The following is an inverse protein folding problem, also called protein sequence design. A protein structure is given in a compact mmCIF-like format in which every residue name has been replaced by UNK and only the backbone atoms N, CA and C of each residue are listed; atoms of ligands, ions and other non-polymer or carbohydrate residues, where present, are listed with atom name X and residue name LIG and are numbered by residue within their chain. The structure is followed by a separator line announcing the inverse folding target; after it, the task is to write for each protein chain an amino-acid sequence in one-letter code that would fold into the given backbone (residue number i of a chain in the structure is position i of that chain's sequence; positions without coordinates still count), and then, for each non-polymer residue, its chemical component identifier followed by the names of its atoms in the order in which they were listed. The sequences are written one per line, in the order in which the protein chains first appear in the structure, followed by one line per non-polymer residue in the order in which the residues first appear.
data_IF_246410931622
#
_entry.id   IF_246410931622
#
_cell.length_a   1.000
_cell.length_b   1.000
_cell.length_c   1.000
_cell.angle_alpha   90.00
_cell.angle_beta   90.00
_cell.angle_gamma   90.00
#
_symmetry.space_group_name_H-M   'P 1'
#
loop_
_entity.id
_entity.type
_entity.pdbx_description
1 polymer ?
#
# COMPACT_ATOMS: atom_id res chain seq x y z
N UNK A 1 16.63 -9.62 16.20
CA UNK A 1 15.97 -10.05 15.18
C UNK A 1 14.57 -10.30 15.91
N UNK A 2 13.96 -9.59 15.53
CA UNK A 2 12.30 -9.45 16.17
C UNK A 2 11.60 -11.14 15.71
N UNK A 3 11.18 -12.06 16.01
CA UNK A 3 10.87 -13.19 15.31
C UNK A 3 8.83 -12.80 15.88
N UNK A 4 8.58 -12.65 15.14
CA UNK A 4 6.98 -12.80 15.06
C UNK A 4 6.32 -14.45 16.03
N UNK A 5 5.46 -14.34 16.66
CA UNK A 5 5.12 -15.86 17.26
C UNK A 5 3.60 -15.30 17.30
N UNK A 6 3.31 -16.60 16.81
CA UNK A 6 1.54 -16.85 16.65
C UNK A 6 0.88 -17.91 17.19
N UNK A 7 -0.44 -17.63 17.98
CA UNK A 7 -1.19 -18.74 18.19
C UNK A 7 -1.93 -19.39 17.56
N UNK A 8 -1.78 -20.84 17.08
CA UNK A 8 -2.58 -21.67 16.16
C UNK A 8 -3.90 -21.12 16.26
N UNK A 9 -4.77 -21.08 15.07
CA UNK A 9 -6.20 -20.77 15.09
C UNK A 9 -6.97 -21.00 13.40
N UNK A 10 -7.83 -20.33 13.76
CA UNK A 10 -8.78 -20.81 11.89
C UNK A 10 -8.46 -19.89 11.20
N UNK A 11 -8.08 -18.29 11.12
CA UNK A 11 -7.58 -17.41 10.73
C UNK A 11 -6.39 -17.82 10.27
N UNK A 12 -6.12 -17.25 8.42
CA UNK A 12 -4.81 -16.87 8.04
C UNK A 12 -4.03 -15.65 8.59
N UNK A 13 -3.27 -16.06 8.97
CA UNK A 13 -2.01 -14.78 9.46
C UNK A 13 -1.11 -14.94 8.53
N UNK A 14 -1.02 -13.91 7.48
CA UNK A 14 -0.09 -13.14 6.87
C UNK A 14 1.02 -11.97 7.48
N UNK A 15 2.32 -13.21 7.60
CA UNK A 15 3.34 -12.68 8.42
C UNK A 15 4.91 -12.08 7.30
N UNK A 16 5.07 -10.92 7.31
CA UNK A 16 6.28 -10.04 6.36
C UNK A 16 7.13 -9.33 7.22
N UNK A 17 7.99 -9.16 6.43
CA UNK A 17 8.79 -8.16 7.22
C UNK A 17 8.38 -6.73 7.21
N UNK A 18 8.01 -6.16 8.89
CA UNK A 18 6.71 -5.32 9.87
C UNK A 18 5.58 -4.84 9.80
N UNK A 19 4.89 -6.21 8.50
CA UNK A 19 3.88 -5.95 8.23
C UNK A 19 3.26 -7.45 8.79
N UNK A 20 2.15 -7.32 9.27
CA UNK A 20 1.19 -8.44 9.71
C UNK A 20 -0.60 -8.56 9.61
N UNK A 21 -1.07 -9.06 8.72
CA UNK A 21 -2.51 -9.10 8.78
C UNK A 21 -3.23 -10.20 8.78
N UNK A 22 -4.60 -10.73 9.47
CA UNK A 22 -5.38 -11.53 9.80
C UNK A 22 -7.11 -11.52 8.92
N UNK A 23 -6.40 -12.54 8.20
CA UNK A 23 -7.54 -13.09 7.35
C UNK A 23 -8.63 -13.58 7.43
N UNK A 24 -10.32 -13.41 7.28
CA UNK A 24 -10.98 -14.09 7.74
C UNK A 24 -10.84 -15.62 7.39
N UNK A 25 -11.33 -16.97 7.72
CA UNK A 25 -11.12 -18.33 7.50
C UNK A 25 -11.83 -18.86 5.67
N UNK A 26 -12.94 -18.16 5.70
CA UNK A 26 -13.61 -17.96 4.32
C UNK A 26 -12.73 -17.18 2.99
N UNK A 27 -11.55 -16.12 3.15
CA UNK A 27 -11.34 -15.92 2.36
C UNK A 27 -10.80 -16.90 1.43
N UNK A 28 -10.83 -16.52 -0.12
CA UNK A 28 -10.49 -17.34 -0.54
C UNK A 28 -8.89 -17.30 -1.20
N UNK A 29 -8.25 -18.58 -1.13
CA UNK A 29 -6.97 -18.69 -1.27
C UNK A 29 -6.04 -17.40 -2.33
N UNK A 30 -6.46 -17.46 -3.31
CA UNK A 30 -6.47 -16.36 -4.17
C UNK A 30 -6.01 -15.68 -3.44
N UNK A 31 -6.72 -14.87 -3.08
CA UNK A 31 -6.77 -13.52 -2.23
C UNK A 31 -5.72 -13.60 -1.33
N UNK A 32 -5.56 -14.51 -0.39
CA UNK A 32 -4.52 -14.40 0.22
C UNK A 32 -3.51 -14.63 0.11
N UNK A 33 -2.80 -15.41 -1.24
CA UNK A 33 -1.57 -15.04 -1.82
C UNK A 33 -1.50 -13.44 -2.67
N UNK A 34 -2.46 -12.89 -2.85
CA UNK A 34 -2.57 -11.76 -3.61
C UNK A 34 -1.97 -11.04 -2.31
N UNK A 35 -2.43 -11.02 -0.90
CA UNK A 35 -1.98 -10.20 0.38
C UNK A 35 -0.95 -10.82 0.55
N UNK A 36 -0.14 -11.60 0.62
CA UNK A 36 1.21 -12.09 0.91
C UNK A 36 1.80 -11.45 -0.09
N UNK A 37 1.56 -11.43 -1.01
CA UNK A 37 2.58 -11.20 -2.25
C UNK A 37 2.64 -9.39 -2.13
N UNK A 38 1.48 -8.83 -1.97
CA UNK A 38 1.29 -7.21 -1.52
C UNK A 38 2.37 -6.70 -0.55
N UNK A 39 2.12 -7.61 0.58
CA UNK A 39 2.78 -7.46 1.79
C UNK A 39 3.93 -7.47 1.77
N UNK A 40 4.81 -8.65 1.08
CA UNK A 40 6.41 -9.38 0.83
C UNK A 40 7.07 -7.68 -0.09
N UNK A 41 5.99 -7.47 -1.20
CA UNK A 41 6.77 -6.54 -1.81
C UNK A 41 6.70 -5.04 -1.34
N UNK A 42 6.15 -4.73 -0.09
CA UNK A 42 6.03 -3.46 0.32
C UNK A 42 5.10 -2.48 -0.30
N UNK A 43 4.83 -1.51 -0.48
CA UNK A 43 4.15 -0.27 -0.50
C UNK A 43 3.68 0.47 0.30
N UNK A 44 2.51 1.34 -0.05
CA UNK A 44 1.57 1.99 0.97
C UNK A 44 0.73 1.01 1.13
N UNK A 45 0.18 1.70 2.64
CA UNK A 45 -1.24 1.21 2.85
C UNK A 45 -2.21 1.04 1.92
N UNK A 46 -2.70 1.53 0.90
CA UNK A 46 -3.77 1.11 -0.19
C UNK A 46 -3.29 -0.06 -1.33
N UNK A 47 -1.84 -0.26 -1.62
CA UNK A 47 -1.63 -1.50 -2.26
C UNK A 47 -1.27 -2.76 -1.45
N UNK A 48 -1.26 -2.39 -0.42
CA UNK A 48 -1.64 -3.68 0.53
C UNK A 48 -3.34 -3.98 0.96
N UNK A 49 -4.11 -2.84 0.88
CA UNK A 49 -5.26 -3.21 0.64
C UNK A 49 -6.13 -3.57 -0.68
N UNK A 50 -5.51 -3.42 -1.76
CA UNK A 50 -5.99 -3.16 -3.09
C UNK A 50 -6.32 -5.12 -3.26
N UNK A 51 -5.96 -6.27 -2.84
CA UNK A 51 -6.51 -7.45 -3.00
C UNK A 51 -7.43 -7.83 -2.36
N UNK A 52 -7.74 -7.08 -1.31
CA UNK A 52 -8.96 -7.54 -0.27
C UNK A 52 -9.92 -6.47 -0.72
N UNK A 53 -9.95 -5.31 -1.90
CA UNK A 53 -10.71 -4.24 -2.51
C UNK A 53 -11.31 -4.74 -3.53
N UNK A 54 -10.68 -6.29 -4.52
CA UNK A 54 -10.85 -6.57 -5.31
C UNK A 54 -12.24 -7.14 -6.29
N UNK A 55 -13.13 -7.44 -4.79
CA UNK A 55 -14.46 -8.18 -4.74
C UNK A 55 -15.64 -6.43 -4.82
N UNK A 56 -15.12 -5.12 -4.55
CA UNK A 56 -15.75 -4.29 -3.90
C UNK A 56 -15.51 -4.10 -2.17
N UNK A 57 -16.38 -3.15 -1.70
CA UNK A 57 -16.32 -2.23 -0.96
C UNK A 57 -17.24 -3.62 0.35
N UNK A 58 -18.36 -3.77 -0.16
CA UNK A 58 -19.13 -4.84 0.48
C UNK A 58 -18.76 -6.08 0.36
N UNK A 59 -18.27 -6.91 -0.49
CA UNK A 59 -17.34 -8.47 -0.48
C UNK A 59 -15.91 -8.20 0.27
N UNK A 60 -15.73 -7.02 0.89
CA UNK A 60 -14.36 -7.50 1.21
C UNK A 60 -14.46 -8.27 2.80
N UNK A 61 -13.61 -9.20 3.37
CA UNK A 61 -13.97 -10.49 4.20
C UNK A 61 -13.25 -9.28 5.63
N UNK A 62 -14.11 -9.46 6.81
CA UNK A 62 -13.18 -8.89 8.15
C UNK A 62 -11.87 -9.10 7.98
N UNK A 63 -11.03 -8.32 8.15
CA UNK A 63 -9.69 -8.42 8.44
C UNK A 63 -9.57 -7.51 9.54
N UNK A 64 -7.39 -8.05 10.47
CA UNK A 64 -6.81 -7.20 11.07
C UNK A 64 -5.56 -7.04 10.47
N UNK A 65 -5.32 -5.69 9.81
CA UNK A 65 -3.45 -5.40 9.32
C UNK A 65 -2.74 -4.33 10.24
N UNK A 66 -1.59 -4.85 10.50
CA UNK A 66 -0.83 -3.80 11.45
C UNK A 66 0.73 -4.16 10.70
N UNK A 67 0.74 -2.55 10.17
CA UNK A 67 2.08 -2.18 9.56
C UNK A 67 3.06 -1.30 10.67
N UNK A 68 4.00 -1.58 10.54
CA UNK A 68 5.51 -0.84 11.95
C UNK A 68 6.16 0.11 10.76
N UNK A 69 6.38 1.10 11.28
CA UNK A 69 7.05 2.24 10.07
C UNK A 69 7.37 3.10 11.67
N UNK A 70 8.92 3.66 11.49
CA UNK A 70 9.05 4.23 12.15
C UNK A 70 8.93 4.46 13.73
N UNK A 71 8.84 3.31 14.13
CA UNK A 71 8.66 3.48 15.28
C UNK A 71 7.09 3.15 15.79
N UNK A 72 5.93 3.36 15.38
CA UNK A 72 4.45 3.98 14.95
C UNK A 72 3.99 2.49 14.23
N UNK A 73 2.75 2.05 14.67
CA UNK A 73 2.32 1.07 14.24
C UNK A 73 1.06 1.68 13.76
N UNK A 74 0.27 1.65 12.65
CA UNK A 74 -0.69 1.55 12.01
C UNK A 74 -1.24 0.55 11.73
N UNK A 75 -2.75 0.33 12.48
CA UNK A 75 -3.92 -0.12 12.32
C UNK A 75 -4.86 -0.13 11.67
N UNK A 76 -5.47 -1.17 10.89
CA UNK A 76 -6.52 -1.16 10.38
C UNK A 76 -7.34 -2.50 10.64
N UNK A 77 -8.45 -1.99 10.70
CA UNK A 77 -9.19 -2.94 11.26
C UNK A 77 -10.80 -2.78 10.94
N UNK A 78 -11.24 -4.22 10.29
CA UNK A 78 -12.46 -4.37 9.86
C UNK A 78 -12.95 -5.73 10.48
N UNK A 79 -14.65 -5.45 10.76
CA UNK A 79 -14.96 -6.78 11.57
C UNK A 79 -14.65 -6.91 13.04
N UNK A 80 -14.92 -8.24 13.12
CA UNK A 80 -14.46 -8.53 14.70
C UNK A 80 -12.96 -8.95 15.34
N UNK A 81 -12.23 -8.25 14.36
CA UNK A 81 -10.72 -8.94 14.57
C UNK A 81 -9.87 -7.57 15.27
N UNK A 82 -9.46 -7.33 16.17
CA UNK A 82 -8.93 -6.27 16.62
C UNK A 82 -6.88 -6.78 16.69
N UNK A 83 -6.61 -4.91 16.68
CA UNK A 83 -4.75 -4.98 17.01
C UNK A 83 -4.69 -4.40 18.33
N UNK A 84 -3.92 -4.89 18.90
CA UNK A 84 -3.84 -4.30 20.50
C UNK A 84 -2.30 -3.99 20.44
N UNK A 85 -1.77 -2.47 20.47
CA UNK A 85 -0.65 -2.24 21.08
C UNK A 85 -0.56 -1.26 22.07
N UNK A 86 1.10 -1.74 22.49
CA UNK A 86 1.45 -1.24 23.34
C UNK A 86 2.58 -0.72 23.42
N UNK A 87 2.98 0.18 24.71
CA UNK A 87 3.92 1.23 24.37
C UNK A 87 4.41 1.78 26.16
N UNK A 88 4.86 2.69 26.15
CA UNK A 88 5.46 3.07 27.33
C UNK A 88 4.25 3.91 27.78
N UNK A 89 3.34 4.43 26.46
CA UNK A 89 1.94 5.20 27.03
C UNK A 89 1.00 4.28 27.18
N UNK A 90 0.96 3.41 27.53
CA UNK A 90 -0.12 1.97 28.07
C UNK A 90 -0.33 1.21 26.57
N UNK A 91 -1.24 0.90 27.14
CA UNK A 91 -2.06 -0.43 26.11
C UNK A 91 -3.35 0.53 25.08
N UNK A 92 -3.23 0.25 23.73
CA UNK A 92 -4.17 0.94 23.21
C UNK A 92 -4.91 -0.35 22.27
N UNK A 93 -6.05 -0.29 22.23
CA UNK A 93 -6.48 -1.47 21.32
C UNK A 93 -7.79 -0.86 20.11
N UNK A 94 -7.51 -1.06 18.80
CA UNK A 94 -8.13 -1.05 17.83
C UNK A 94 -8.94 -2.04 17.39
N UNK A 95 -10.04 -1.46 17.29
CA UNK A 95 -11.27 -2.43 16.92
C UNK A 95 -12.38 -2.31 15.21
N UNK A 96 -12.58 -2.89 14.21
CA UNK A 96 -13.66 -2.45 13.69
C UNK A 96 -15.12 -2.01 13.80
N UNK A 97 -15.55 -2.83 15.11
CA UNK A 97 -17.30 -2.80 15.13
C UNK A 97 -17.85 -1.84 14.93
N UNK A 98 -17.53 -0.21 14.39
CA UNK A 98 -18.42 0.58 14.80
C UNK A 98 -17.99 1.36 13.23
N UNK A 99 -17.42 0.56 11.91
CA UNK A 99 -16.94 1.72 10.98
C UNK A 99 -18.08 0.58 9.86
N UNK A 100 -18.36 1.31 8.98
CA UNK A 100 -19.34 1.13 7.99
C UNK A 100 -18.18 0.50 7.07
N UNK A 101 -16.89 0.83 6.91
CA UNK A 101 -15.85 0.58 5.43
C UNK A 101 -14.54 -0.41 5.96
N UNK A 102 -13.56 -0.03 7.50
CA UNK A 102 -13.11 -0.23 8.28
C UNK A 102 -12.43 1.27 9.20
N UNK A 103 -11.91 0.48 10.27
CA UNK A 103 -11.21 1.76 11.38
C UNK A 103 -9.49 1.98 10.80
N UNK A 104 -9.28 2.85 11.08
CA UNK A 104 -7.17 2.83 10.69
C UNK A 104 -7.32 4.09 11.43
N UNK A 105 -5.76 3.59 12.19
CA UNK A 105 -5.42 4.36 13.58
C UNK A 105 -3.74 3.92 13.34
N UNK A 106 -2.82 5.56 13.78
CA UNK A 106 -1.78 5.17 14.14
C UNK A 106 -1.40 5.64 15.26
N UNK A 107 -0.53 4.05 15.71
CA UNK A 107 0.08 4.60 17.17
C UNK A 107 1.08 4.85 17.45
N UNK A 108 2.12 6.02 17.95
CA UNK A 108 3.39 5.98 18.04
C UNK A 108 3.82 5.36 18.91
N UNK A 109 5.35 5.32 19.12
CA UNK A 109 5.81 4.64 20.65
C UNK A 109 5.67 2.96 20.90
N UNK A 110 5.19 1.99 19.81
CA UNK A 110 4.88 1.17 20.03
C UNK A 110 5.91 0.26 20.33
N UNK A 111 6.03 -1.04 21.60
CA UNK A 111 7.18 -1.76 22.06
C UNK A 111 6.87 -2.91 21.65
N UNK A 112 5.22 -3.62 21.18
CA UNK A 112 4.86 -4.49 21.27
C UNK A 112 3.44 -4.67 20.33
N UNK A 113 3.05 -5.23 18.96
CA UNK A 113 1.97 -5.38 18.61
C UNK A 113 1.33 -6.40 18.91
N UNK A 114 0.09 -6.96 18.82
CA UNK A 114 -0.82 -8.41 18.66
C UNK A 114 -1.96 -7.93 17.76
N UNK A 115 -2.24 -8.94 16.88
CA UNK A 115 -3.17 -9.01 15.92
C UNK A 115 -4.02 -10.11 16.17
N UNK A 116 -5.24 -9.98 16.68
CA UNK A 116 -6.09 -11.14 17.48
C UNK A 116 -7.50 -11.26 16.77
N UNK A 117 -8.36 -12.23 17.05
CA UNK A 117 -9.28 -12.60 16.95
C UNK A 117 -10.28 -12.79 18.22
N UNK A 118 -11.12 -11.79 18.83
CA UNK A 118 -11.61 -12.04 20.60
C UNK A 118 -12.22 -13.11 20.25
N UNK A 119 -12.07 -13.58 21.40
CA UNK A 119 -12.24 -15.04 21.85
C UNK A 119 -11.27 -16.68 21.28
N UNK A 120 -10.43 -16.18 20.21
CA UNK A 120 -9.37 -17.01 19.56
C UNK A 120 -8.10 -17.05 20.27
N UNK A 121 -7.54 -18.28 19.71
CA UNK A 121 -6.46 -18.48 20.35
C UNK A 121 -6.10 -19.90 20.64
N UNK A 122 -5.25 -20.30 19.85
CA UNK A 122 -4.46 -22.12 20.45
C UNK A 122 -3.78 -21.49 21.76
N UNK A 123 -3.19 -23.21 22.58
CA UNK A 123 -2.43 -22.94 23.11
C UNK A 123 -0.81 -22.96 22.79
N UNK A 124 -0.67 -23.76 21.51
CA UNK A 124 0.57 -23.26 21.08
C UNK A 124 1.14 -21.70 20.28
N UNK A 125 2.46 -21.43 21.33
CA UNK A 125 3.07 -20.58 20.61
C UNK A 125 4.11 -20.91 19.80
N UNK A 126 4.23 -20.32 18.54
CA UNK A 126 4.99 -20.84 17.58
C UNK A 126 5.93 -19.73 16.99
N UNK A 127 6.84 -19.83 16.87
CA UNK A 127 8.06 -18.93 15.71
C UNK A 127 7.60 -18.57 14.22
N UNK A 128 7.45 -17.52 13.66
CA UNK A 128 7.00 -17.36 12.21
C UNK A 128 7.85 -16.44 11.65
N UNK A 129 8.65 -16.52 11.02
CA UNK A 129 9.64 -14.96 9.98
C UNK A 129 9.35 -14.50 8.79
N UNK A 130 8.19 -15.13 7.83
CA UNK A 130 7.43 -14.69 7.03
C UNK A 130 6.48 -16.05 6.50
N UNK A 131 5.72 -15.89 6.08
CA UNK A 131 4.73 -16.62 5.15
C UNK A 131 3.34 -16.51 5.80
N UNK A 132 2.36 -17.39 5.52
CA UNK A 132 1.23 -17.62 5.52
C UNK A 132 0.50 -18.74 6.48
N UNK A 133 0.20 -18.86 7.71
CA UNK A 133 0.10 -19.91 8.64
C UNK A 133 -1.67 -19.72 9.13
N UNK A 134 -1.67 -20.27 10.09
CA UNK A 134 -2.99 -20.50 10.94
C UNK A 134 -3.31 -20.13 11.85
N UNK A 135 -3.93 -18.85 11.95
CA UNK A 135 -3.41 -17.98 13.48
C UNK A 135 -4.87 -17.50 13.90
N UNK A 136 -4.97 -17.44 15.02
CA UNK A 136 -5.77 -16.76 15.25
C UNK A 136 -5.68 -15.37 16.35
N UNK A 137 -4.15 -15.38 17.07
CA UNK A 137 -3.05 -14.26 17.28
C UNK A 137 -2.12 -14.41 16.78
N UNK A 138 -1.41 -12.96 16.61
CA UNK A 138 0.27 -13.09 16.38
C UNK A 138 0.90 -11.71 16.90
N UNK A 139 1.81 -12.12 17.34
CA UNK A 139 2.40 -11.48 18.37
C UNK A 139 4.17 -10.79 17.78
N UNK A 140 3.89 -9.82 17.87
CA UNK A 140 5.28 -8.39 17.14
C UNK A 140 5.78 -7.81 18.73
N UNK A 141 7.05 -8.19 18.71
CA UNK A 141 7.91 -6.99 19.66
C UNK A 141 8.68 -6.32 19.22
N UNK A 142 8.29 -5.05 19.07
CA UNK A 142 9.29 -3.90 18.78
C UNK A 142 10.41 -3.77 19.10
N UNK A 143 11.25 -3.69 18.47
CA UNK A 143 12.96 -2.78 19.31
C UNK A 143 13.03 -1.66 18.75
N UNK A 144 13.35 -1.01 19.10
CA UNK A 144 13.96 0.78 18.19
C UNK A 144 14.81 0.38 18.03
N UNK A 145 15.13 0.76 16.50
CA UNK A 145 16.10 0.87 15.51
C UNK A 145 16.89 1.62 15.95
N UNK A 146 17.67 1.76 17.40
CA UNK A 146 18.68 2.37 18.03
C UNK A 146 19.58 2.23 18.94
N UNK A 147 19.95 0.93 18.91
CA UNK A 147 20.86 0.41 19.86
C UNK A 147 21.37 -1.33 19.16
N UNK A 148 22.03 -1.16 18.16
CA UNK A 148 22.57 -2.25 17.11
C UNK A 148 23.85 -1.71 16.44
N UNK A 149 24.93 -0.83 17.64
CA UNK A 149 26.19 -1.69 17.48
C UNK A 149 26.50 -0.92 19.33
N UNK A 150 26.13 -2.02 20.24
CA UNK A 150 27.20 -1.50 21.50
C UNK A 150 27.35 -3.53 22.11
N UNK A 151 28.74 -3.75 22.11
CA UNK A 151 28.80 -4.65 22.44
C UNK A 151 28.27 -6.46 22.79
N UNK A 152 28.72 -6.93 22.34
CA UNK A 152 28.44 -8.46 23.02
C UNK A 152 29.30 -8.01 24.39
N UNK A 153 29.06 -8.11 25.24
CA UNK A 153 29.67 -8.55 26.64
C UNK A 153 29.55 -10.39 26.77
N UNK A 154 30.38 -10.88 27.09
CA UNK A 154 30.33 -12.40 27.53
C UNK A 154 30.15 -12.49 28.88
N UNK A 155 29.69 -14.42 28.55
CA UNK A 155 28.78 -15.11 29.72
C UNK A 155 29.53 -14.56 31.23
N UNK A 156 28.39 -14.27 31.98
CA UNK A 156 28.85 -15.10 33.44
C UNK A 156 28.12 -14.30 34.38
N UNK A 157 27.06 -14.92 35.22
CA UNK A 157 26.64 -14.60 36.32
C UNK A 157 26.00 -13.50 37.33
N UNK A 158 25.71 -13.82 38.59
CA UNK A 158 23.87 -13.85 38.60
C UNK A 158 24.29 -12.06 40.04
N UNK A 159 23.10 -11.35 39.82
CA UNK A 159 22.54 -10.69 40.90
C UNK A 159 22.22 -10.04 42.53
N UNK A 160 22.40 -9.32 42.51
CA UNK A 160 22.68 -9.09 44.27
C UNK A 160 20.95 -8.53 44.29
N UNK A 161 20.33 -8.91 44.82
CA UNK A 161 19.09 -8.09 45.69
C UNK A 161 19.12 -7.27 46.50
N UNK A 162 18.06 -5.80 46.44
CA UNK A 162 17.98 -4.75 46.88
C UNK A 162 17.36 -5.28 48.27
N UNK A 163 18.00 -4.29 49.39
CA UNK A 163 17.80 -4.78 50.82
C UNK A 163 16.50 -3.27 51.27
N UNK A 164 15.56 -3.39 51.65
CA UNK A 164 14.14 -2.20 51.56
C UNK A 164 14.54 -2.00 53.09
N UNK A 165 13.97 -0.79 53.47
CA UNK A 165 13.05 -0.03 54.47
C UNK A 165 13.57 1.49 54.72
N UNK A 166 13.03 2.41 55.51
CA UNK A 166 11.19 2.49 55.80
C UNK A 166 11.02 4.16 55.54
N UNK A 167 9.82 4.53 55.51
CA UNK A 167 8.83 5.67 55.51
C UNK A 167 9.51 6.58 56.83
N UNK A 168 9.22 7.95 56.19
CA UNK A 168 8.58 9.09 56.76
C UNK A 168 7.55 9.81 56.55
N UNK A 169 6.45 9.85 57.82
CA UNK A 169 5.71 11.10 56.98
C UNK A 169 5.58 11.72 58.89
N UNK A 170 5.00 12.96 59.12
CA UNK A 170 4.75 13.72 58.31
C UNK A 170 5.13 15.21 58.78
N UNK A 171 4.74 16.75 58.26
CA UNK A 171 3.85 17.87 58.91
C UNK A 171 4.16 18.99 58.08
N UNK A 172 2.71 19.45 57.77
CA UNK A 172 3.01 21.07 57.52
C UNK A 172 2.12 21.58 56.01
N UNK A 173 0.92 21.46 56.80
CA UNK A 173 0.31 22.91 56.36
C UNK A 173 1.08 24.49 56.50
N UNK A 174 0.34 25.34 55.30
CA UNK A 174 -0.74 25.83 55.85
C UNK A 174 -1.25 26.41 54.98
N UNK A 175 -2.80 27.03 54.54
CA UNK A 175 -3.75 28.09 54.65
C UNK A 175 -3.97 28.25 52.98
N UNK A 176 -5.61 28.36 53.19
CA UNK A 176 -6.55 28.91 52.24
C UNK A 176 -6.27 29.87 51.39
N UNK A 177 -6.87 30.21 50.34
CA UNK A 177 -7.49 31.54 49.44
C UNK A 177 -8.38 30.58 48.64
N UNK A 178 -9.87 30.48 48.24
CA UNK A 178 -10.53 31.89 47.70
C UNK A 178 -11.36 31.37 46.36
N UNK A 179 -11.93 31.48 46.09
CA UNK A 179 -12.96 31.29 44.88
C UNK A 179 -13.08 32.61 44.36
N UNK A 180 -13.32 32.78 42.88
CA UNK A 180 -14.46 33.84 43.02
C UNK A 180 -14.87 33.35 41.39
N UNK A 181 -16.16 32.95 41.47
CA UNK A 181 -16.66 33.02 39.79
C UNK A 181 -16.92 33.29 38.84
N UNK A 182 -17.79 32.47 37.94
CA UNK A 182 -17.33 32.64 36.22
C UNK A 182 -18.29 33.90 35.73
N UNK A 183 -18.02 34.66 35.16
CA UNK A 183 -18.33 35.28 34.34
C UNK A 183 -18.57 35.48 32.56
N UNK A 184 -20.07 35.18 32.28
CA UNK A 184 -20.67 35.61 30.75
C UNK A 184 -20.06 34.57 29.62
N UNK A 185 -21.30 34.25 28.92
CA UNK A 185 -20.93 33.75 27.40
C UNK A 185 -21.08 34.98 26.57
N UNK A 186 -21.02 34.67 25.35
CA UNK A 186 -21.41 35.83 23.83
C UNK A 186 -21.57 34.62 23.27
N UNK A 187 -22.87 35.43 22.67
CA UNK A 187 -24.06 34.79 21.72
C UNK A 187 -23.31 34.74 20.45
N UNK A 188 -23.82 33.62 19.61
CA UNK A 188 -23.73 33.60 17.80
C UNK A 188 -24.80 34.20 17.37
N UNK A 189 -24.00 35.32 17.02
CA UNK A 189 -25.39 35.86 15.73
C UNK A 189 -25.67 35.05 14.61
N UNK A 190 -26.86 35.04 14.32
CA UNK A 190 -27.38 34.26 13.02
C UNK A 190 -27.07 34.78 11.52
N UNK A 191 -27.41 33.93 10.63
CA UNK A 191 -27.57 33.84 9.29
C UNK A 191 -26.81 34.07 8.22
N UNK A 192 -26.89 33.03 7.05
CA UNK A 192 -26.82 32.57 5.88
C UNK A 192 -27.15 31.45 5.50
N UNK A 193 -28.77 31.81 4.77
CA UNK A 193 -29.32 30.62 4.07
C UNK A 193 -28.31 29.93 3.23
N UNK A 194 -28.80 28.49 2.64
CA UNK A 194 -28.52 28.17 1.16
C UNK A 194 -29.51 28.14 0.38
N UNK A 195 -29.24 28.85 -0.64
CA UNK A 195 -29.88 28.33 -1.52
C UNK A 195 -30.55 27.55 -2.01
N UNK A 196 -31.56 26.79 -3.10
CA UNK A 196 -31.99 25.15 -3.19
C UNK A 196 -31.32 24.73 -4.82
N UNK A 197 -30.79 23.78 -4.69
CA UNK A 197 -30.48 23.00 -5.68
C UNK A 197 -31.04 22.19 -6.90
N UNK A 198 -30.90 22.82 -8.01
CA UNK A 198 -31.98 22.35 -8.50
C UNK A 198 -31.79 20.83 -9.35
N UNK A 199 -33.00 20.32 -9.92
CA UNK A 199 -33.19 18.79 -9.70
C UNK A 199 -32.33 18.40 -11.06
N UNK A 200 -31.76 17.00 -11.27
CA UNK A 200 -31.52 16.61 -13.10
C UNK A 200 -32.86 15.76 -13.17
N UNK A 201 -33.23 15.23 -14.32
CA UNK A 201 -34.31 14.31 -15.42
C UNK A 201 -33.05 13.96 -16.35
N UNK A 202 -33.31 12.81 -16.93
CA UNK A 202 -33.10 11.21 -17.02
C UNK A 202 -32.57 10.56 -18.19
N UNK A 203 -31.71 9.66 -17.75
CA UNK A 203 -30.84 8.79 -18.78
C UNK A 203 -31.38 8.92 -20.01
N UNK A 204 -29.92 8.41 -20.98
CA UNK A 204 -30.42 6.73 -21.89
C UNK A 204 -29.52 6.21 -21.75
N UNK A 205 -30.08 4.89 -21.74
CA UNK A 205 -29.49 3.35 -22.01
C UNK A 205 -28.24 2.97 -22.55
N UNK A 206 -28.21 2.21 -21.90
CA UNK A 206 -27.65 0.98 -22.13
C UNK A 206 -26.82 0.75 -23.75
N UNK A 207 -25.73 0.19 -23.38
CA UNK A 207 -25.22 -0.81 -24.94
C UNK A 207 -24.64 -1.96 -24.28
N UNK A 208 -25.09 -3.35 -24.47
CA UNK A 208 -24.74 -4.02 -24.18
C UNK A 208 -23.21 -4.73 -24.09
N UNK A 209 -22.93 -5.66 -23.31
CA UNK A 209 -21.68 -6.53 -23.20
C UNK A 209 -21.63 -7.73 -24.45
N UNK A 210 -20.51 -7.80 -25.23
CA UNK A 210 -20.27 -9.15 -25.91
C UNK A 210 -19.63 -10.21 -25.37
N UNK A 211 -20.30 -11.34 -25.57
CA UNK A 211 -19.55 -12.46 -24.34
C UNK A 211 -18.55 -13.07 -25.44
N UNK A 212 -17.42 -13.57 -24.94
CA UNK A 212 -16.08 -13.96 -25.59
C UNK A 212 -16.63 -15.76 -26.06
N UNK A 213 -16.88 -15.75 -27.14
CA UNK A 213 -16.85 -17.04 -27.67
C UNK A 213 -15.70 -18.20 -26.75
N UNK A 214 -16.18 -19.38 -26.49
CA UNK A 214 -15.75 -20.82 -26.09
C UNK A 214 -14.97 -21.50 -26.52
N UNK A 215 -13.69 -21.80 -26.96
CA UNK A 215 -13.01 -22.74 -28.08
C UNK A 215 -13.30 -24.05 -26.91
N UNK A 216 -13.43 -24.73 -27.51
CA UNK A 216 -13.67 -26.15 -27.03
C UNK A 216 -12.76 -27.00 -28.23
N UNK A 217 -11.56 -27.83 -26.72
CA UNK A 217 -10.29 -28.49 -27.82
C UNK A 217 -10.87 -29.90 -26.98
N UNK A 218 -10.68 -31.15 -28.00
CA UNK A 218 -11.38 -32.11 -27.15
C UNK A 218 -9.66 -32.96 -26.72
N UNK A 219 -9.53 -33.65 -25.44
CA UNK A 219 -8.58 -34.56 -25.17
C UNK A 219 -8.61 -35.59 -25.02
N UNK A 220 -8.45 -36.29 -26.05
CA UNK A 220 -8.51 -37.66 -25.90
C UNK A 220 -7.85 -38.57 -25.24
N UNK A 221 -7.41 -39.17 -24.12
CA UNK A 221 -7.16 -39.90 -23.04
C UNK A 221 -7.41 -41.39 -23.74
N UNK A 222 -6.11 -42.54 -24.22
CA UNK A 222 -6.14 -43.87 -24.56
C UNK A 222 -5.80 -44.37 -23.58
N UNK A 223 -6.93 -45.62 -22.85
CA UNK A 223 -6.30 -46.56 -21.69
C UNK A 223 -5.01 -47.19 -22.18
N UNK A 224 -4.60 -47.74 -20.53
CA UNK A 224 -3.38 -49.02 -20.64
C UNK A 224 -4.58 -49.98 -19.79
N UNK A 225 -3.63 -50.99 -20.18
CA UNK A 225 -4.87 -52.43 -19.05
C UNK A 225 -4.74 -52.76 -17.94
N UNK A 226 -5.82 -53.05 -17.84
CA UNK A 226 -6.02 -54.18 -16.41
C UNK A 226 -5.55 -54.84 -15.86
N UNK A 227 -4.81 -54.92 -15.37
CA UNK A 227 -5.05 -56.37 -14.38
C UNK A 227 -4.67 -56.05 -12.57
N UNK A 228 -5.40 -56.61 -12.12
CA UNK A 228 -5.78 -57.19 -10.47
C UNK A 228 -5.45 -55.76 -9.48
N UNK A 229 -6.48 -55.68 -8.88
CA UNK A 229 -7.70 -55.36 -7.95
C UNK A 229 -6.89 -53.92 -6.96
N UNK A 230 -7.06 -52.70 -7.81
CA UNK A 230 -7.15 -51.27 -7.09
C UNK A 230 -8.40 -50.99 -7.08
N UNK A 231 -8.94 -50.19 -6.54
CA UNK A 231 -10.00 -49.89 -6.06
C UNK A 231 -10.11 -48.08 -6.40
N UNK A 232 -9.36 -47.63 -7.59
CA UNK A 232 -9.02 -46.36 -8.11
C UNK A 232 -8.90 -45.21 -6.65
N UNK A 233 -8.60 -45.51 -5.97
CA UNK A 233 -8.79 -44.38 -4.64
C UNK A 233 -7.46 -44.18 -3.63
N UNK A 234 -6.67 -45.16 -3.90
CA UNK A 234 -5.88 -45.02 -3.03
C UNK A 234 -4.05 -45.00 -3.93
N UNK A 235 -3.36 -43.79 -3.95
CA UNK A 235 -2.35 -43.61 -4.55
C UNK A 235 -1.38 -43.68 -3.43
N UNK A 236 -0.32 -44.75 -3.41
CA UNK A 236 0.82 -45.02 -2.84
C UNK A 236 1.88 -43.85 -3.27
N UNK A 237 2.56 -43.64 -2.20
CA UNK A 237 3.92 -42.69 -2.76
C UNK A 237 5.11 -43.38 -3.33
N UNK A 238 5.15 -44.19 -3.60
CA UNK A 238 5.76 -45.16 -4.79
C UNK A 238 5.41 -44.76 -5.89
N UNK A 239 3.91 -44.93 -6.17
CA UNK A 239 3.01 -44.93 -7.92
C UNK A 239 3.30 -43.28 -8.21
N UNK A 240 3.58 -42.19 -7.42
CA UNK A 240 3.52 -41.35 -7.58
C UNK A 240 4.86 -40.76 -8.11
N UNK A 241 6.05 -40.97 -7.20
CA UNK A 241 7.62 -41.42 -7.76
C UNK A 241 7.30 -42.01 -9.10
N UNK A 242 6.76 -43.33 -9.40
CA UNK A 242 7.36 -44.27 -10.47
C UNK A 242 5.93 -43.66 -11.75
N UNK A 243 5.47 -42.61 -11.41
CA UNK A 243 4.65 -42.06 -12.58
C UNK A 243 5.59 -40.77 -12.89
N UNK A 244 6.22 -39.89 -11.66
CA UNK A 244 7.55 -38.85 -12.39
C UNK A 244 8.76 -39.22 -13.12
N UNK A 245 8.83 -40.54 -13.16
CA UNK A 245 9.55 -41.19 -13.98
C UNK A 245 9.35 -41.96 -15.08
N UNK A 246 8.24 -41.48 -15.76
CA UNK A 246 7.47 -42.28 -16.70
C UNK A 246 6.88 -40.52 -17.63
N UNK A 247 7.07 -39.83 -17.04
CA UNK A 247 7.00 -38.62 -17.90
C UNK A 247 8.12 -38.43 -18.46
N UNK A 248 8.37 -37.76 -19.74
CA UNK A 248 8.93 -37.48 -20.54
C UNK A 248 9.86 -36.29 -19.85
N UNK A 249 11.42 -35.93 -19.63
CA UNK A 249 11.54 -35.07 -19.28
C UNK A 249 11.61 -33.81 -20.41
N UNK A 250 10.90 -32.54 -20.01
CA UNK A 250 11.14 -31.33 -20.87
C UNK A 250 12.16 -30.91 -20.61
N UNK A 251 13.68 -31.32 -21.17
CA UNK A 251 14.79 -30.49 -21.02
C UNK A 251 13.95 -29.19 -21.58
N UNK A 252 14.20 -27.91 -21.52
CA UNK A 252 14.66 -27.15 -22.71
C UNK A 252 13.38 -26.55 -23.82
N UNK A 253 11.92 -27.32 -23.63
CA UNK A 253 10.86 -26.63 -24.73
C UNK A 253 10.21 -25.63 -24.35
N UNK A 254 10.83 -24.28 -24.65
CA UNK A 254 10.00 -22.98 -24.55
C UNK A 254 8.89 -23.09 -24.58
N UNK A 255 8.09 -22.83 -23.66
CA UNK A 255 6.40 -22.84 -23.25
C UNK A 255 6.21 -21.72 -24.75
N UNK A 256 5.62 -21.81 -25.51
CA UNK A 256 5.08 -21.01 -25.96
C UNK A 256 4.31 -19.97 -25.27
N UNK A 257 5.44 -18.79 -25.03
CA UNK A 257 4.66 -17.91 -24.83
C UNK A 257 3.77 -16.75 -25.68
N UNK A 258 1.88 -16.76 -25.30
CA UNK A 258 1.10 -15.92 -25.84
C UNK A 258 1.55 -14.57 -24.98
N UNK A 259 2.60 -14.14 -25.43
CA UNK A 259 3.46 -12.75 -25.33
C UNK A 259 2.37 -12.13 -26.90
N UNK A 260 1.08 -11.42 -26.71
CA UNK A 260 0.80 -10.29 -27.88
C UNK A 260 2.17 -9.51 -27.40
N UNK A 261 2.95 -9.70 -28.22
CA UNK A 261 3.90 -8.34 -27.99
C UNK A 261 3.20 -7.01 -28.57
N UNK A 262 2.53 -6.09 -27.56
CA UNK A 262 2.11 -4.90 -27.77
C UNK A 262 3.71 -4.20 -28.36
N UNK A 263 3.62 -3.56 -29.43
CA UNK A 263 5.15 -2.90 -29.74
C UNK A 263 5.19 -1.58 -28.71
N UNK A 264 6.37 -1.87 -28.05
CA UNK A 264 6.61 -1.07 -26.72
C UNK A 264 7.32 0.55 -27.81
N UNK A 265 6.46 1.71 -27.36
CA UNK A 265 7.18 2.77 -27.64
C UNK A 265 8.29 3.45 -27.15
N UNK A 266 9.50 3.78 -27.78
CA UNK A 266 10.35 4.08 -26.71
C UNK A 266 10.08 4.84 -25.66
N UNK A 267 10.64 5.45 -24.77
CA UNK A 267 10.34 5.89 -23.80
C UNK A 267 11.00 7.67 -23.92
N UNK A 268 10.24 8.73 -24.31
CA UNK A 268 10.56 9.85 -24.43
C UNK A 268 11.93 10.68 -23.41
N UNK A 269 11.89 11.68 -23.58
CA UNK A 269 12.53 12.12 -22.77
C UNK A 269 12.41 14.08 -22.32
N UNK A 270 12.61 14.28 -21.30
CA UNK A 270 12.23 15.52 -21.24
C UNK A 270 13.52 16.01 -21.09
N UNK A 271 14.08 17.62 -21.50
CA UNK A 271 14.96 18.21 -21.29
C UNK A 271 14.60 19.71 -20.67
N UNK A 272 14.81 19.58 -19.79
CA UNK A 272 14.69 21.06 -18.75
C UNK A 272 16.04 22.35 -18.88
N UNK A 273 15.61 23.25 -18.87
CA UNK A 273 16.34 24.02 -19.27
C UNK A 273 17.32 24.28 -18.59
N UNK A 274 17.26 23.73 -17.15
CA UNK A 274 18.13 23.74 -15.81
C UNK A 274 19.67 22.41 -15.87
N UNK A 275 19.46 21.77 -17.42
CA UNK A 275 20.34 20.86 -17.95
C UNK A 275 19.72 19.32 -17.65
N UNK A 276 19.28 19.25 -17.02
CA UNK A 276 18.43 17.81 -16.62
C UNK A 276 17.87 17.21 -17.51
N UNK A 277 18.57 15.72 -18.09
CA UNK A 277 17.69 14.95 -18.93
C UNK A 277 16.62 13.72 -18.19
N UNK A 278 15.38 13.84 -18.71
CA UNK A 278 14.62 12.61 -17.53
C UNK A 278 14.17 12.23 -18.84
N UNK A 279 14.05 10.49 -18.83
CA UNK A 279 13.39 9.66 -18.97
C UNK A 279 11.87 10.08 -18.77
N UNK A 280 11.16 9.35 -19.74
CA UNK A 280 9.40 9.21 -19.50
C UNK A 280 9.30 7.63 -19.73
N UNK A 281 9.62 6.77 -18.75
CA UNK A 281 9.74 5.58 -18.47
C UNK A 281 8.29 5.51 -17.49
N UNK A 282 8.32 6.48 -16.58
CA UNK A 282 7.44 6.65 -15.35
C UNK A 282 6.71 7.78 -15.24
N UNK A 283 5.68 7.63 -14.99
CA UNK A 283 5.15 9.71 -14.37
C UNK A 283 6.22 10.19 -13.91
N UNK A 284 6.70 11.63 -14.28
CA UNK A 284 7.26 12.67 -14.09
C UNK A 284 6.49 13.58 -13.09
N UNK A 285 6.72 13.77 -11.72
CA UNK A 285 6.11 15.14 -11.11
C UNK A 285 7.57 16.02 -10.98
N UNK A 286 7.10 17.30 -11.59
CA UNK A 286 8.15 18.28 -11.51
C UNK A 286 7.56 19.65 -10.40
N UNK A 287 8.64 19.98 -9.80
CA UNK A 287 8.33 21.23 -9.12
C UNK A 287 9.62 21.66 -8.31
N UNK A 288 9.39 22.75 -7.23
CA UNK A 288 10.56 23.28 -6.28
C UNK A 288 10.99 21.87 -4.90
N UNK A 289 9.90 20.94 -4.83
CA UNK A 289 9.99 20.21 -3.39
C UNK A 289 8.96 19.23 -4.13
N UNK A 290 8.83 18.21 -5.05
CA UNK A 290 8.06 17.55 -5.53
C UNK A 290 7.33 16.47 -4.29
N UNK A 291 6.19 15.81 -4.03
CA UNK A 291 5.68 15.10 -3.02
C UNK A 291 4.75 14.30 -4.08
N UNK A 292 4.64 13.52 -3.63
CA UNK A 292 3.69 12.41 -3.68
C UNK A 292 2.50 12.36 -3.18
N UNK A 293 1.53 12.94 -3.56
CA UNK A 293 0.47 12.99 -2.83
C UNK A 293 -0.49 11.11 -3.04
N UNK A 294 -0.19 10.69 -2.40
CA UNK A 294 -1.42 9.38 -2.45
C UNK A 294 -1.80 9.05 -3.25
N UNK A 295 -1.12 8.19 -3.77
CA UNK A 295 -1.18 7.33 -5.04
C UNK A 295 -1.97 5.99 -5.21
N UNK A 296 -3.50 6.11 -5.75
CA UNK A 296 -4.47 5.17 -5.78
C UNK A 296 -3.71 3.75 -7.18
N UNK A 297 -3.22 3.83 -7.78
CA UNK A 297 -3.13 2.96 -8.91
C UNK A 297 -1.78 2.91 -10.35
N UNK A 298 -0.83 4.39 -9.84
CA UNK A 298 -0.11 4.51 -10.81
C UNK A 298 1.30 4.53 -10.01
N UNK A 299 2.23 3.65 -11.11
CA UNK A 299 4.00 3.70 -11.58
C UNK A 299 4.05 4.53 -10.55
N UNK A 300 5.33 3.80 -9.01
CA UNK A 300 6.07 4.66 -8.82
C UNK A 300 6.15 6.83 -9.54
N UNK A 301 6.14 7.31 -9.41
CA UNK A 301 6.21 8.66 -10.10
C UNK A 301 7.77 9.39 -10.17
N UNK A 302 8.55 9.56 -10.90
CA UNK A 302 9.98 10.09 -10.85
C UNK A 302 9.94 11.10 -10.40
N UNK A 303 10.12 11.79 -8.99
CA UNK A 303 10.31 13.29 -8.73
C UNK A 303 11.63 13.97 -9.51
N UNK A 304 11.54 15.09 -9.74
CA UNK A 304 12.39 15.90 -10.35
C UNK A 304 11.94 17.63 -9.72
N UNK A 305 13.10 17.11 -8.94
CA UNK A 305 13.59 19.04 -8.15
C UNK A 305 14.14 20.33 -9.31
N UNK A 306 13.28 21.05 -9.15
CA UNK A 306 13.58 22.42 -9.72
C UNK A 306 13.64 23.74 -9.38
N UNK A 307 14.75 24.44 -9.53
CA UNK A 307 15.49 25.65 -8.68
C UNK A 307 13.65 26.44 -8.44
N UNK A 308 13.68 27.77 -8.06
CA UNK A 308 12.59 28.43 -7.91
C UNK A 308 12.91 29.34 -6.64
N UNK A 309 13.57 30.14 -7.17
CA UNK A 309 14.43 31.53 -6.27
C UNK A 309 12.89 32.74 -5.89
N UNK A 310 12.00 32.69 -6.78
CA UNK A 310 11.06 33.96 -6.58
C UNK A 310 10.01 33.04 -6.03
N UNK A 311 9.70 31.46 -5.91
CA UNK A 311 8.87 31.00 -5.52
C UNK A 311 7.49 30.43 -6.57
N UNK A 312 7.76 31.00 -8.07
CA UNK A 312 6.77 30.62 -8.90
C UNK A 312 6.30 29.65 -9.26
N UNK A 313 7.16 28.37 -8.35
CA UNK A 313 6.97 27.04 -8.87
C UNK A 313 6.21 26.68 -7.69
N UNK A 314 5.29 25.91 -7.47
CA UNK A 314 4.68 25.29 -6.81
C UNK A 314 5.46 23.68 -6.23
N UNK A 315 4.88 23.35 -5.21
CA UNK A 315 6.30 22.07 -4.77
C UNK A 315 6.22 20.90 -6.12
N UNK A 316 4.80 20.59 -5.84
CA UNK A 316 4.30 19.54 -7.05
C UNK A 316 3.72 20.39 -7.87
N UNK A 317 3.90 20.92 -8.74
CA UNK A 317 3.64 21.56 -10.08
C UNK A 317 2.76 21.15 -11.36
N UNK A 318 3.71 20.00 -12.14
CA UNK A 318 2.98 19.17 -12.95
C UNK A 318 3.14 18.22 -12.81
N UNK A 319 2.56 17.17 -13.83
CA UNK A 319 2.62 15.62 -13.91
C UNK A 319 3.30 15.90 -15.04
N UNK A 320 4.01 15.10 -15.96
CA UNK A 320 4.02 14.24 -16.96
C UNK A 320 4.17 13.03 -17.21
N UNK A 321 3.56 12.59 -18.65
CA UNK A 321 3.47 10.80 -18.80
C UNK A 321 3.37 10.73 -20.14
N UNK A 322 3.64 9.83 -20.42
CA UNK A 322 4.04 9.17 -21.72
C UNK A 322 2.42 8.09 -21.81
N UNK A 323 1.39 8.18 -22.75
CA UNK A 323 0.64 7.16 -23.39
C UNK A 323 0.79 7.07 -24.83
N UNK A 324 1.66 5.51 -24.98
CA UNK A 324 1.26 5.64 -26.23
C UNK A 324 2.79 6.33 -26.62
N UNK A 325 2.88 6.70 -27.95
CA UNK A 325 3.64 8.00 -28.56
C UNK A 325 3.16 8.94 -28.19
N UNK A 326 2.23 9.48 -27.18
CA UNK A 326 1.81 10.36 -27.15
C UNK A 326 2.39 10.98 -25.52
N UNK A 327 3.10 12.02 -25.16
CA UNK A 327 3.65 12.37 -24.08
C UNK A 327 2.09 13.78 -23.47
N UNK A 328 1.73 13.69 -22.25
CA UNK A 328 1.01 14.32 -22.07
C UNK A 328 1.80 14.96 -20.49
N UNK A 329 1.23 16.14 -20.13
CA UNK A 329 1.40 17.23 -19.41
C UNK A 329 -0.22 17.75 -18.64
N UNK A 330 -0.29 17.63 -17.37
CA UNK A 330 -1.30 18.09 -15.93
C UNK A 330 -1.16 18.81 -15.07
N UNK A 331 -1.41 20.33 -15.27
CA UNK A 331 -0.58 20.70 -14.10
C UNK A 331 -1.70 20.57 -12.95
N UNK A 332 -1.19 20.33 -12.40
CA UNK A 332 -1.44 19.80 -10.60
C UNK A 332 -1.91 20.84 -9.59
N UNK A 333 -2.90 21.65 -10.44
CA UNK A 333 -2.75 22.97 -9.84
C UNK A 333 -2.28 23.83 -9.07
N UNK A 334 -1.26 23.75 -9.59
CA UNK A 334 -0.35 24.66 -9.33
C UNK A 334 -0.58 26.38 -9.01
N UNK A 335 -0.01 27.25 -8.66
CA UNK A 335 -0.73 28.79 -8.10
C UNK A 335 0.04 29.61 -8.96
N UNK A 336 0.98 29.54 -10.21
CA UNK A 336 0.81 30.14 -11.20
C UNK A 336 0.52 29.59 -12.44
N UNK A 337 -0.15 28.50 -12.55
CA UNK A 337 -0.81 27.89 -13.92
C UNK A 337 1.25 27.90 -14.44
N UNK A 338 0.76 26.20 -15.83
CA UNK A 338 1.29 26.17 -16.95
C UNK A 338 1.30 26.64 -17.96
N UNK A 339 2.02 26.98 -18.65
CA UNK A 339 1.79 27.71 -19.87
C UNK A 339 2.68 26.92 -21.02
N UNK A 340 1.78 26.44 -22.10
CA UNK A 340 2.59 25.76 -23.01
C UNK A 340 2.60 26.68 -24.76
N UNK A 341 3.60 26.88 -25.01
CA UNK A 341 4.02 27.62 -26.48
C UNK A 341 4.75 26.93 -27.21
N UNK A 342 3.37 27.26 -27.94
CA UNK A 342 3.85 26.43 -29.52
C UNK A 342 4.28 26.91 -30.41
N UNK A 343 5.43 26.58 -31.72
CA UNK A 343 5.94 27.37 -32.66
C UNK A 343 4.85 28.30 -33.32
N UNK A 344 5.15 29.70 -33.43
CA UNK A 344 3.52 30.00 -34.33
C UNK A 344 3.05 30.39 -33.57
N UNK A 345 2.15 30.19 -32.09
CA UNK A 345 1.05 30.17 -31.88
C UNK A 345 1.46 31.36 -30.42
N UNK A 346 0.36 32.02 -30.01
CA UNK A 346 0.47 32.12 -28.97
C UNK A 346 0.47 31.76 -27.61
N UNK A 347 0.63 31.90 -26.68
CA UNK A 347 1.30 30.84 -25.22
C UNK A 347 -0.17 30.36 -25.09
N UNK A 348 -0.35 29.42 -24.51
CA UNK A 348 -1.33 28.75 -24.22
C UNK A 348 -1.44 28.54 -22.67
N UNK A 349 -1.94 28.96 -21.47
CA UNK A 349 -2.16 28.49 -20.47
C UNK A 349 -3.03 26.88 -20.24
N UNK A 350 -2.38 25.85 -19.67
CA UNK A 350 -3.20 24.78 -19.88
C UNK A 350 -4.48 25.17 -18.46
N UNK A 351 -5.01 23.81 -18.78
CA UNK A 351 -6.15 24.17 -17.03
C UNK A 351 -6.07 23.34 -16.56
N UNK A 352 -6.21 23.58 -15.02
CA UNK A 352 -5.60 22.78 -13.94
C UNK A 352 -6.29 21.39 -14.01
N UNK A 353 -5.86 19.82 -13.71
CA UNK A 353 -6.27 19.28 -13.25
C UNK A 353 -6.48 18.19 -14.71
N UNK A 354 -6.27 18.88 -16.01
CA UNK A 354 -6.84 18.41 -17.53
C UNK A 354 -5.48 18.12 -17.84
N UNK A 355 -5.17 16.93 -18.69
CA UNK A 355 -4.11 16.37 -19.48
C UNK A 355 -4.29 17.06 -21.09
N UNK A 356 -2.42 17.63 -21.28
CA UNK A 356 -2.80 18.40 -22.66
C UNK A 356 -1.95 17.71 -23.18
N UNK A 357 -1.72 17.50 -24.21
CA UNK A 357 -0.59 16.21 -25.47
C UNK A 357 -0.22 18.04 -25.86
N UNK A 358 1.63 17.38 -25.63
CA UNK A 358 2.67 18.24 -26.40
C UNK A 358 3.08 17.61 -26.47
N UNK A 359 3.90 18.28 -28.00
CA UNK A 359 4.38 17.75 -28.83
C UNK A 359 6.02 18.55 -28.73
N UNK A 360 7.03 17.74 -29.80
CA UNK A 360 8.27 17.86 -29.28
C UNK A 360 9.04 18.97 -29.57
N UNK A 361 8.39 19.83 -30.57
CA UNK A 361 8.90 21.20 -30.83
C UNK A 361 8.37 22.42 -29.47
N UNK A 362 6.90 21.57 -29.05
CA UNK A 362 6.84 22.53 -28.21
C UNK A 362 7.21 23.06 -26.80
N UNK A 363 7.37 24.01 -26.68
CA UNK A 363 7.80 24.24 -24.80
C UNK A 363 7.31 24.53 -23.69
N UNK A 364 7.28 24.00 -22.66
CA UNK A 364 6.10 24.15 -21.75
C UNK A 364 6.94 24.88 -20.55
N UNK A 365 6.55 26.05 -19.90
CA UNK A 365 7.08 26.68 -18.98
C UNK A 365 6.32 26.70 -17.82
N UNK A 366 7.37 26.56 -16.51
CA UNK A 366 6.62 25.94 -15.05
C UNK A 366 6.61 27.18 -14.59
N UNK A 367 7.28 28.18 -14.83
CA UNK A 367 7.54 29.60 -13.97
C UNK A 367 9.28 29.59 -13.64
N UNK A 368 9.62 31.05 -13.28
CA UNK A 368 11.14 30.89 -13.07
C UNK A 368 12.13 30.72 -13.63
N UNK A 369 11.74 30.44 -14.96
CA UNK A 369 12.19 30.34 -16.20
C UNK A 369 12.84 29.01 -16.29
N UNK A 370 11.78 27.95 -15.87
CA UNK A 370 12.08 26.65 -15.85
C UNK A 370 11.21 26.31 -17.08
N UNK A 371 11.79 25.64 -17.94
CA UNK A 371 11.01 25.04 -19.09
C UNK A 371 11.84 23.79 -19.24
N UNK A 372 10.68 23.17 -20.18
CA UNK A 372 10.92 21.92 -20.76
C UNK A 372 10.63 21.59 -22.33
N UNK A 373 11.52 20.42 -23.01
CA UNK A 373 10.85 20.22 -23.93
C UNK A 373 11.09 18.85 -23.90
N UNK A 374 10.21 18.12 -25.14
CA UNK A 374 9.73 16.71 -25.62
C UNK A 374 11.19 16.09 -26.53
N UNK A 375 12.02 15.46 -26.26
CA UNK A 375 13.16 14.36 -27.38
C UNK A 375 12.04 13.55 -27.28
N UNK A 376 11.44 12.74 -28.62
CA UNK A 376 11.44 10.74 -28.70
C UNK A 376 12.76 10.57 -29.51
N UNK A 377 12.84 9.22 -28.44
CA UNK A 377 13.83 8.62 -29.14
C UNK A 377 13.53 8.14 -29.93
N UNK A 378 14.04 8.61 -31.48
CA UNK A 378 14.14 7.62 -32.70
C UNK A 378 14.98 6.48 -32.58
N UNK A 379 14.32 5.13 -32.77
CA UNK A 379 15.16 3.88 -33.20
C UNK A 379 15.91 4.33 -34.65
N UNK A 380 16.97 4.45 -34.62
CA UNK A 380 18.39 4.43 -35.68
C UNK A 380 18.25 2.77 -35.49
N UNK A 381 17.56 2.23 -36.45
CA UNK A 381 17.64 0.36 -36.49
C UNK A 381 18.86 0.92 -37.38
N UNK A 382 20.13 -0.02 -36.47
CA UNK A 382 21.15 -1.13 -37.78
C UNK A 382 21.39 -2.48 -37.65
#
# INVERSE_FOLDING_TARGET
MIVPRYATGRWYAVVTDGTVALLEPTTPGSVVEAVWRALREGGDTTAQLQPLLAGGLAAMPPFALASVAGGSVRAIVRGDAAVVVGGADGERTVTGGRAATWVEEVVPGASWVEVRVPGGGGAADLPVLSGVVRADVVRVALVARGEARAARPAAAAPTPTPRPTPAAEPVGEPVAAADPEPVADPEPVADAAPVPAAAPAPEPASVAAGAPTRLELPIVLTGAPEDEDHDGTTVLTSDIVALRGRLPHLDGAAVPSLAVATPRTPPARLVLSTGAVVSLERPVLIGRAPQVARVSNAEMPRLVTVPSPTSDISRTHAQVRQEGDEVLVTDLHSTNGVLLIRPGAAPQRLHPGEPTVVGPEDLVDLGDGVTFRVEHRVDTGT
#
